data_IF_931830424481
#
_entry.id   IF_931830424481
#
_cell.length_a   1.000
_cell.length_b   1.000
_cell.length_c   1.000
_cell.angle_alpha   90.00
_cell.angle_beta   90.00
_cell.angle_gamma   90.00
#
_symmetry.space_group_name_H-M   'P 1'
#
loop_
_entity.id
_entity.type
_entity.pdbx_description
1 polymer ?
#
# COMPACT_ATOMS: atom_id res chain seq x y z
N UNK A 1 -3.41 -30.93 7.94
CA UNK A 1 -3.22 -29.24 8.23
C UNK A 1 -4.03 -28.92 7.48
N UNK A 2 -4.43 -27.21 8.42
CA UNK A 2 -5.50 -26.32 8.04
C UNK A 2 -4.74 -25.06 7.63
N UNK A 3 -5.26 -24.35 6.60
CA UNK A 3 -5.11 -23.01 6.50
C UNK A 3 -6.06 -22.06 6.70
N UNK A 4 -5.55 -20.68 6.84
CA UNK A 4 -6.63 -20.01 7.02
C UNK A 4 -5.76 -18.47 6.20
N UNK A 5 -6.29 -18.24 5.29
CA UNK A 5 -5.79 -16.71 4.72
C UNK A 5 -6.45 -16.14 4.89
N UNK A 6 -5.99 -14.83 5.04
CA UNK A 6 -6.22 -13.20 5.30
C UNK A 6 -6.37 -11.80 4.36
N UNK A 7 -7.31 -11.18 3.30
CA UNK A 7 -6.39 -10.20 2.96
C UNK A 7 -6.25 -9.04 3.78
N UNK A 8 -5.30 -8.58 3.23
CA UNK A 8 -4.63 -6.94 4.31
C UNK A 8 -5.35 -5.74 3.91
N UNK A 9 -5.52 -5.68 3.06
CA UNK A 9 -6.05 -3.88 2.82
C UNK A 9 -7.91 -3.83 2.96
N UNK A 10 -8.16 -2.97 4.16
CA UNK A 10 -9.43 -2.85 4.27
C UNK A 10 -10.28 -4.04 5.01
N UNK A 11 -8.95 -5.12 5.50
CA UNK A 11 -9.46 -6.25 6.51
C UNK A 11 -8.44 -6.09 7.32
N UNK A 12 -7.40 -6.66 7.13
CA UNK A 12 -6.30 -7.21 8.16
C UNK A 12 -5.72 -5.75 8.79
N UNK A 13 -4.93 -4.84 7.59
CA UNK A 13 -4.70 -3.69 7.95
C UNK A 13 -5.99 -2.65 7.29
N UNK A 14 -6.27 -1.41 8.19
CA UNK A 14 -7.19 -0.25 7.74
C UNK A 14 -6.47 1.10 7.49
N UNK A 15 -6.63 1.59 6.67
CA UNK A 15 -5.94 2.96 6.34
C UNK A 15 -6.65 4.16 7.60
N UNK A 16 -6.07 4.76 8.39
CA UNK A 16 -6.28 5.73 9.32
C UNK A 16 -6.82 7.11 8.30
N UNK A 17 -6.25 7.31 6.64
CA UNK A 17 -6.87 8.38 5.67
C UNK A 17 -8.31 7.60 5.68
N UNK A 18 -8.80 6.64 5.27
CA UNK A 18 -10.28 6.60 4.80
C UNK A 18 -9.24 5.56 3.31
N UNK A 19 -10.03 6.32 2.28
CA UNK A 19 -10.28 5.44 1.26
C UNK A 19 -8.33 5.85 0.36
N UNK A 20 -8.03 5.09 -0.48
CA UNK A 20 -6.65 4.82 -0.70
C UNK A 20 -6.00 5.80 -1.59
N UNK A 21 -6.97 7.05 -2.10
CA UNK A 21 -6.42 8.27 -3.46
C UNK A 21 -6.00 8.62 -2.07
N UNK A 22 -6.53 8.98 -0.90
CA UNK A 22 -5.75 10.24 -0.07
C UNK A 22 -4.56 9.48 0.29
N UNK A 23 -3.98 8.78 0.27
CA UNK A 23 -2.14 8.16 0.11
C UNK A 23 -1.63 9.23 -0.68
N UNK A 24 -2.01 9.89 -1.61
CA UNK A 24 -1.78 9.97 -2.80
C UNK A 24 -1.66 11.63 -3.07
N UNK A 25 -2.44 11.89 -1.87
CA UNK A 25 -3.11 13.70 -1.17
C UNK A 25 -2.23 13.77 -0.45
N UNK A 26 -1.94 12.81 -0.07
CA UNK A 26 -1.03 12.95 1.50
C UNK A 26 0.44 13.15 1.22
N UNK A 27 0.69 12.54 0.18
CA UNK A 27 2.34 12.60 -0.65
C UNK A 27 2.57 13.74 -1.53
N UNK A 28 1.44 13.65 -2.11
CA UNK A 28 1.51 15.40 -2.94
C UNK A 28 1.54 16.19 -1.69
N UNK A 29 1.23 16.75 -0.54
CA UNK A 29 0.97 17.78 0.31
C UNK A 29 2.43 17.73 0.77
N UNK A 30 2.66 16.62 1.19
CA UNK A 30 4.12 16.45 1.35
C UNK A 30 5.47 16.79 0.47
N UNK A 31 5.17 16.65 -0.60
CA UNK A 31 6.40 17.20 -1.38
C UNK A 31 5.68 18.66 -1.87
N UNK A 32 4.73 19.26 -1.87
CA UNK A 32 4.26 20.33 -2.03
C UNK A 32 3.58 21.30 -1.37
N UNK A 33 3.95 21.52 0.34
CA UNK A 33 3.41 21.84 1.17
C UNK A 33 3.03 23.45 0.96
N UNK A 34 3.85 24.68 0.36
CA UNK A 34 3.41 25.59 -0.18
C UNK A 34 2.86 25.81 -1.31
N UNK A 35 2.35 24.74 -2.42
CA UNK A 35 1.39 25.14 -3.40
C UNK A 35 0.42 24.14 -3.61
N UNK A 36 -0.72 24.48 -3.00
CA UNK A 36 -2.13 24.25 -3.46
C UNK A 36 -2.32 23.24 -5.06
N UNK A 37 -2.35 24.23 -5.79
CA UNK A 37 -2.36 24.03 -7.01
C UNK A 37 -1.13 22.71 -7.74
N UNK A 38 0.04 22.63 -7.54
CA UNK A 38 0.58 21.69 -7.39
C UNK A 38 0.62 20.41 -6.45
N UNK A 39 -0.24 20.59 -5.47
CA UNK A 39 -0.64 19.16 -5.23
C UNK A 39 -1.95 18.65 -5.46
N UNK A 40 -2.99 19.41 -6.30
CA UNK A 40 -3.96 19.27 -6.96
C UNK A 40 -3.21 18.53 -8.47
N UNK A 41 -2.59 18.81 -8.97
CA UNK A 41 -1.77 18.23 -10.24
C UNK A 41 -1.21 17.17 -9.91
N UNK A 42 -0.32 16.75 -9.12
CA UNK A 42 0.37 16.04 -8.62
C UNK A 42 -0.66 15.08 -8.17
N UNK A 43 -1.49 15.25 -7.46
CA UNK A 43 -2.26 14.06 -6.93
C UNK A 43 -3.07 13.45 -8.08
N UNK A 44 -3.74 14.39 -9.00
CA UNK A 44 -4.45 13.83 -10.23
C UNK A 44 -3.69 12.99 -11.07
N UNK A 45 -2.12 13.13 -11.56
CA UNK A 45 -1.35 12.61 -12.35
C UNK A 45 -1.18 11.56 -11.35
N UNK A 46 -0.86 10.88 -9.77
CA UNK A 46 -0.59 9.97 -9.59
C UNK A 46 -1.76 9.03 -9.85
N UNK A 47 -3.16 9.57 -9.65
CA UNK A 47 -4.23 8.70 -9.80
C UNK A 47 -4.35 8.06 -11.63
N UNK A 48 -3.77 8.91 -12.13
CA UNK A 48 -3.76 9.34 -13.77
C UNK A 48 -2.84 7.34 -14.05
N UNK A 49 -1.77 7.56 -13.22
CA UNK A 49 -0.67 7.05 -13.38
C UNK A 49 -0.72 5.70 -13.37
N UNK A 50 -1.14 5.01 -12.41
CA UNK A 50 -2.25 3.80 -11.75
C UNK A 50 -3.39 3.25 -12.75
N UNK A 51 -4.18 4.15 -13.26
CA UNK A 51 -4.72 3.54 -14.65
C UNK A 51 -4.33 3.70 -15.95
N UNK A 52 -3.14 4.62 -16.05
CA UNK A 52 -2.83 3.77 -17.28
C UNK A 52 -1.57 3.00 -17.63
N UNK A 53 -0.84 2.35 -15.96
CA UNK A 53 -0.13 1.10 -15.72
C UNK A 53 -0.87 -0.21 -16.04
N UNK A 54 -2.47 0.09 -15.60
CA UNK A 54 -2.85 -1.22 -15.53
C UNK A 54 -3.98 -1.60 -16.91
N UNK A 55 -4.43 -0.30 -17.82
CA UNK A 55 -4.76 0.02 -19.21
C UNK A 55 -3.10 -0.75 -19.82
N UNK A 56 -1.84 -0.59 -19.99
CA UNK A 56 -0.80 -0.83 -20.61
C UNK A 56 -0.39 -2.15 -19.93
N UNK A 57 -0.55 -2.99 -18.95
CA UNK A 57 -0.54 -4.10 -18.72
C UNK A 57 -1.11 -5.07 -18.91
N UNK A 58 -2.72 -4.19 -19.34
CA UNK A 58 -4.03 -5.43 -19.01
C UNK A 58 -3.96 -6.00 -18.02
N UNK A 59 -3.52 -5.99 -16.93
CA UNK A 59 -3.64 -6.81 -15.47
C UNK A 59 -3.82 -5.86 -14.31
N UNK A 60 -4.20 -5.80 -13.38
CA UNK A 60 -4.70 -4.84 -12.24
C UNK A 60 -3.39 -5.25 -11.44
N UNK A 61 -2.27 -6.79 -11.39
CA UNK A 61 -1.09 -6.59 -10.38
C UNK A 61 -0.53 -5.76 -11.13
N UNK A 62 -0.52 -4.51 -11.27
CA UNK A 62 0.71 -3.54 -11.27
C UNK A 62 1.55 -3.34 -10.21
N UNK A 63 3.06 -2.94 -9.84
CA UNK A 63 3.67 -2.50 -9.18
C UNK A 63 3.99 -0.60 -8.86
N UNK A 64 4.35 -0.26 -7.96
CA UNK A 64 4.78 1.18 -7.84
C UNK A 64 5.76 1.49 -8.81
N UNK A 65 6.45 0.70 -9.01
CA UNK A 65 7.88 1.06 -10.45
C UNK A 65 7.24 0.71 -11.47
N UNK A 66 6.50 -0.08 -11.92
CA UNK A 66 5.40 0.24 -13.15
C UNK A 66 4.81 1.37 -13.26
N UNK A 67 3.79 1.45 -12.05
CA UNK A 67 3.40 2.99 -12.03
C UNK A 67 4.31 4.28 -12.24
N UNK A 68 5.11 4.28 -11.33
CA UNK A 68 6.27 5.43 -11.79
C UNK A 68 6.79 5.59 -12.98
N UNK A 69 7.41 4.42 -12.92
CA UNK A 69 7.99 4.29 -14.70
C UNK A 69 7.14 4.49 -16.39
N UNK A 70 6.11 4.01 -16.20
CA UNK A 70 5.24 4.34 -16.77
C UNK A 70 4.27 5.23 -17.21
N UNK A 71 4.58 6.23 -16.23
CA UNK A 71 3.89 7.37 -16.69
C UNK A 71 5.18 7.79 -17.01
N UNK A 72 4.53 9.99 -18.02
CA UNK A 72 4.82 11.51 -18.14
C UNK A 72 5.00 12.02 -17.19
N UNK A 73 6.25 11.79 -16.13
CA UNK A 73 6.69 12.76 -14.89
C UNK A 73 6.81 14.36 -15.63
N UNK A 74 7.08 14.34 -16.61
CA UNK A 74 7.14 15.73 -17.02
C UNK A 74 6.77 16.86 -16.38
N UNK A 75 5.86 16.78 -15.45
CA UNK A 75 5.42 18.25 -14.61
C UNK A 75 5.74 18.25 -13.58
N UNK A 76 6.96 16.92 -12.89
CA UNK A 76 7.57 16.61 -11.54
C UNK A 76 8.68 15.97 -11.43
N UNK A 77 9.43 17.07 -12.50
CA UNK A 77 11.07 16.24 -12.95
C UNK A 77 12.12 16.43 -11.80
N UNK A 78 11.08 17.73 -11.08
CA UNK A 78 12.21 17.96 -9.44
C UNK A 78 12.27 16.48 -8.75
N UNK A 79 11.48 15.49 -8.90
CA UNK A 79 11.65 14.44 -7.60
C UNK A 79 11.83 12.96 -8.75
N UNK A 80 12.77 12.22 -8.16
CA UNK A 80 13.22 11.27 -8.30
C UNK A 80 12.28 10.23 -8.25
N UNK A 81 12.07 9.45 -9.01
CA UNK A 81 10.94 8.19 -9.09
C UNK A 81 11.40 7.31 -7.96
N UNK A 82 12.51 6.70 -7.54
CA UNK A 82 13.12 6.34 -6.73
C UNK A 82 12.59 6.55 -5.22
N UNK A 83 12.94 7.96 -4.73
CA UNK A 83 12.36 8.97 -3.61
C UNK A 83 10.94 9.05 -3.39
N UNK A 84 10.07 9.36 -4.70
CA UNK A 84 8.58 8.83 -4.71
C UNK A 84 8.06 8.09 -4.33
N UNK A 85 9.13 6.59 -4.69
CA UNK A 85 8.21 5.43 -4.25
C UNK A 85 8.54 5.60 -2.98
N UNK A 86 9.73 5.58 -2.46
CA UNK A 86 10.28 5.32 -0.83
C UNK A 86 9.17 5.93 0.18
N UNK A 87 8.80 7.53 -0.92
CA UNK A 87 8.33 8.62 0.21
C UNK A 87 6.31 7.83 0.27
N UNK A 88 6.15 7.01 -0.87
CA UNK A 88 4.55 6.88 -0.68
C UNK A 88 4.61 5.65 0.11
N UNK A 89 5.53 4.05 -0.21
CA UNK A 89 5.72 3.60 1.01
C UNK A 89 5.51 4.71 2.54
N UNK A 90 6.26 5.22 2.61
CA UNK A 90 6.59 5.79 3.93
C UNK A 90 5.49 6.38 4.44
N UNK A 91 4.40 7.14 3.80
CA UNK A 91 3.19 7.42 3.90
C UNK A 91 2.19 6.20 4.25
N UNK A 92 2.27 5.54 3.43
CA UNK A 92 0.98 3.86 3.30
C UNK A 92 1.01 3.78 4.59
N UNK A 93 2.86 3.25 5.00
CA UNK A 93 3.06 3.07 6.29
C UNK A 93 2.76 3.29 7.97
N UNK A 94 2.79 4.75 7.53
CA UNK A 94 2.67 5.84 8.73
C UNK A 94 1.08 5.50 8.65
N UNK A 95 0.28 5.73 7.86
CA UNK A 95 -1.31 5.41 7.90
C UNK A 95 -1.99 4.13 7.85
N UNK A 96 -1.51 3.07 7.86
CA UNK A 96 -1.71 1.58 8.20
C UNK A 96 -1.73 1.41 9.95
N UNK A 97 -3.06 0.80 9.83
CA UNK A 97 -3.18 0.05 11.67
C UNK A 97 -3.87 -1.40 11.37
N UNK A 98 -3.89 -2.02 12.32
CA UNK A 98 -4.11 -3.44 12.98
C UNK A 98 -5.63 -2.98 12.61
N UNK A 99 -6.70 -3.74 12.18
CA UNK A 99 -8.01 -4.44 12.53
C UNK A 99 -8.32 -5.04 13.48
N UNK A 100 -8.16 -4.15 14.82
CA UNK A 100 -8.34 -5.23 15.71
C UNK A 100 -9.20 -6.34 16.03
N UNK A 101 -10.10 -6.38 15.53
CA UNK A 101 -11.73 -7.49 15.32
C UNK A 101 -10.81 -8.72 14.28
N UNK A 102 -10.12 -8.49 13.40
CA UNK A 102 -9.34 -9.32 12.35
C UNK A 102 -8.32 -10.14 13.30
N UNK A 103 -7.53 -9.51 13.68
CA UNK A 103 -5.95 -9.50 14.77
C UNK A 103 -6.74 -10.55 15.77
N UNK A 104 -7.53 -10.65 16.49
CA UNK A 104 -8.53 -11.41 17.32
C UNK A 104 -8.54 -12.43 16.32
N UNK A 105 -9.28 -12.71 15.29
CA UNK A 105 -9.96 -13.79 14.74
C UNK A 105 -8.54 -14.06 14.24
N UNK A 106 -7.11 -13.91 13.87
CA UNK A 106 -5.88 -14.36 13.55
C UNK A 106 -5.64 -15.27 14.96
N UNK A 107 -5.80 -15.18 15.74
CA UNK A 107 -5.16 -15.22 17.08
C UNK A 107 -5.82 -16.24 16.94
N UNK A 108 -7.27 -16.69 17.23
CA UNK A 108 -8.09 -17.88 17.40
C UNK A 108 -7.93 -18.85 16.34
N UNK A 109 -7.80 -18.27 15.49
CA UNK A 109 -6.93 -19.13 13.71
C UNK A 109 -5.72 -19.97 14.36
N UNK A 110 -4.90 -19.17 14.65
CA UNK A 110 -3.87 -19.84 15.29
C UNK A 110 -3.79 -20.96 16.53
N UNK A 111 -4.71 -20.25 17.71
CA UNK A 111 -5.37 -20.95 18.86
C UNK A 111 -5.69 -22.49 18.56
N UNK A 112 -6.61 -22.83 17.29
CA UNK A 112 -7.60 -23.62 16.82
C UNK A 112 -6.26 -24.62 15.72
N UNK A 113 -4.79 -24.55 15.67
CA UNK A 113 -4.04 -25.33 14.84
C UNK A 113 -3.71 -24.66 13.62
N UNK A 114 -4.48 -23.78 12.69
CA UNK A 114 -4.39 -23.38 11.33
C UNK A 114 -3.08 -22.87 10.70
N UNK A 115 -2.13 -22.98 10.04
CA UNK A 115 -1.46 -21.96 9.60
C UNK A 115 -2.19 -20.43 9.07
N UNK A 116 -1.10 -19.66 9.37
CA UNK A 116 -1.79 -18.59 8.63
C UNK A 116 -0.79 -17.92 7.21
N UNK A 117 -1.85 -17.24 6.64
CA UNK A 117 -0.82 -16.96 5.32
C UNK A 117 -1.68 -15.54 5.08
N UNK A 118 -1.20 -14.51 4.37
CA UNK A 118 -1.62 -13.37 3.95
C UNK A 118 -1.65 -12.77 2.74
N UNK A 119 -2.89 -12.60 1.97
CA UNK A 119 -2.69 -12.11 0.38
C UNK A 119 -2.81 -10.43 0.23
N UNK A 120 -2.26 -10.43 -0.69
CA UNK A 120 -2.90 -9.06 -1.20
C UNK A 120 -2.73 -9.10 -3.00
N UNK A 121 -3.73 -7.89 -3.57
CA UNK A 121 -3.56 -7.71 -5.00
C UNK A 121 -3.41 -6.15 -5.22
N UNK A 122 -2.44 -5.57 -4.43
CA UNK A 122 -2.09 -4.24 -4.08
C UNK A 122 -0.85 -4.02 -4.45
N UNK A 123 -0.38 -2.56 -5.43
CA UNK A 123 1.00 -2.20 -5.97
C UNK A 123 2.06 -2.68 -5.00
N UNK A 124 1.97 -2.96 -3.51
CA UNK A 124 3.03 -2.78 -2.68
C UNK A 124 3.37 -4.01 -2.82
N UNK A 125 4.82 -4.27 -2.34
CA UNK A 125 5.35 -5.55 -2.17
C UNK A 125 5.35 -6.09 -0.63
N UNK A 126 5.83 -7.64 -0.99
CA UNK A 126 5.46 -8.52 -0.05
C UNK A 126 6.35 -8.20 1.21
N UNK A 127 7.72 -8.00 0.97
CA UNK A 127 8.54 -7.55 1.97
C UNK A 127 8.08 -6.11 2.61
N UNK A 128 7.56 -5.29 2.02
CA UNK A 128 7.09 -4.00 2.83
C UNK A 128 5.74 -4.33 3.86
N UNK A 129 4.57 -5.32 3.47
CA UNK A 129 3.80 -5.97 3.65
C UNK A 129 3.87 -6.66 5.01
N UNK A 130 5.10 -7.37 4.93
CA UNK A 130 5.56 -8.10 5.71
C UNK A 130 5.96 -7.59 6.96
N UNK A 131 6.58 -6.29 7.11
CA UNK A 131 7.50 -5.42 8.25
C UNK A 131 6.16 -4.78 8.64
N UNK A 132 4.98 -4.33 7.59
CA UNK A 132 4.07 -4.03 8.58
C UNK A 132 2.88 -4.35 9.55
N UNK A 133 2.76 -6.05 8.75
CA UNK A 133 2.07 -6.68 9.51
C UNK A 133 2.70 -7.15 10.80
N UNK A 134 4.24 -7.35 10.82
CA UNK A 134 4.71 -7.32 12.17
C UNK A 134 4.78 -6.58 13.18
N UNK A 135 5.21 -5.08 12.36
CA UNK A 135 5.01 -3.81 13.44
C UNK A 135 3.24 -4.09 14.32
N UNK A 136 2.70 -3.91 13.33
CA UNK A 136 1.32 -3.95 14.06
C UNK A 136 0.69 -5.20 14.54
N UNK A 137 1.69 -6.50 14.62
CA UNK A 137 1.36 -7.65 15.58
C UNK A 137 0.35 -8.90 14.49
N UNK A 138 0.32 -8.78 13.48
CA UNK A 138 -0.50 -9.46 12.92
C UNK A 138 -0.06 -11.00 12.57
N UNK A 139 1.41 -10.69 11.78
CA UNK A 139 2.30 -11.54 11.27
C UNK A 139 3.23 -11.69 12.03
N UNK A 140 3.50 -13.32 11.86
CA UNK A 140 4.58 -14.14 13.04
C UNK A 140 5.58 -14.64 12.64
N UNK A 141 6.22 -15.24 13.44
CA UNK A 141 7.64 -16.10 12.15
C UNK A 141 7.18 -16.78 11.54
N UNK A 142 7.75 -17.05 10.69
CA UNK A 142 7.20 -18.83 9.59
C UNK A 142 6.02 -18.26 9.15
N UNK A 143 5.36 -17.72 9.46
CA UNK A 143 3.99 -17.56 8.28
C UNK A 143 4.14 -16.50 7.19
N UNK A 144 3.66 -16.21 5.96
CA UNK A 144 3.87 -15.88 4.87
C UNK A 144 2.98 -14.77 4.60
N UNK A 145 3.38 -13.83 3.15
CA UNK A 145 2.62 -12.87 2.87
C UNK A 145 2.52 -13.17 1.00
#
# INVERSE_FOLDING_TARGET
MKLASFDIFDTTLLRKCGVPENIFYLLAKRLYPDSPAKCDDFFLWRCNAERQAIKKKGDQNVTLAEIYNGSDIQGFNEHRIEQLIILEKCIEGENLIANPAIRQTIEDKRASGYRICFISDMYLDSAFLAEKLKEEGCLKEGERV
#
